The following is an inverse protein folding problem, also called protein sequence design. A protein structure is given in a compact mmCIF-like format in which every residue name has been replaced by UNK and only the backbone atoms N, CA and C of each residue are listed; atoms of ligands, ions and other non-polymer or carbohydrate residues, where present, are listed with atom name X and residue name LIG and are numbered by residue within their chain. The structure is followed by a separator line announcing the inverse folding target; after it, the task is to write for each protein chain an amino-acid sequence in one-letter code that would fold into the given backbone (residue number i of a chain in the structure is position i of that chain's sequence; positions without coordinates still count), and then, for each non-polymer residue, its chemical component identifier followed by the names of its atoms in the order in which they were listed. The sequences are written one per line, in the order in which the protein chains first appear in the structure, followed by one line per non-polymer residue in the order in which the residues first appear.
data_IF_488716042262
#
_entry.id   IF_488716042262
#
_cell.length_a   1.000
_cell.length_b   1.000
_cell.length_c   1.000
_cell.angle_alpha   90.00
_cell.angle_beta   90.00
_cell.angle_gamma   90.00
#
_symmetry.space_group_name_H-M   'P 1'
#
loop_
_entity.id
_entity.type
_entity.pdbx_description
1 polymer ?
#
# COMPACT_ATOMS: atom_id res chain seq x y z
N UNK A 1 6.79 10.58 -6.63
CA UNK A 1 6.52 10.45 -5.40
C UNK A 1 7.93 9.85 -5.03
N UNK A 2 8.59 8.61 -6.17
CA UNK A 2 10.19 7.94 -5.89
C UNK A 2 11.29 9.63 -5.57
N UNK A 3 10.93 10.45 -6.14
CA UNK A 3 11.65 11.16 -5.94
C UNK A 3 12.13 12.21 -4.68
N UNK A 4 11.06 12.50 -4.13
CA UNK A 4 10.24 12.87 -3.19
C UNK A 4 10.72 12.16 -1.75
N UNK A 5 10.65 10.60 -1.60
CA UNK A 5 11.46 9.48 -0.73
C UNK A 5 13.21 10.07 -1.28
N UNK A 6 13.63 10.16 -1.55
CA UNK A 6 14.91 10.36 -2.32
C UNK A 6 15.12 11.51 -1.58
N UNK A 7 14.94 12.32 -1.80
CA UNK A 7 14.97 13.64 -1.41
C UNK A 7 14.93 13.85 0.23
N UNK A 8 14.08 12.82 1.08
CA UNK A 8 13.77 13.53 2.40
C UNK A 8 15.15 12.45 3.00
N UNK A 9 15.28 11.61 2.43
CA UNK A 9 16.03 10.67 2.91
C UNK A 9 17.68 11.21 2.57
N UNK A 10 18.29 11.70 1.49
CA UNK A 10 19.24 12.57 1.01
C UNK A 10 19.20 13.97 2.04
N UNK A 11 18.19 14.76 2.16
CA UNK A 11 17.91 15.37 2.73
C UNK A 11 18.45 15.36 4.81
N UNK A 12 17.63 14.04 5.38
CA UNK A 12 18.14 13.54 6.83
C UNK A 12 19.62 13.41 6.66
N UNK A 13 19.85 12.59 5.80
CA UNK A 13 21.48 12.26 5.48
C UNK A 13 22.29 13.15 6.02
N UNK A 14 22.22 14.39 4.96
CA UNK A 14 22.90 15.42 4.84
C UNK A 14 22.62 16.34 6.78
N UNK A 15 21.54 16.62 7.02
CA UNK A 15 21.21 17.06 8.31
C UNK A 15 21.86 16.44 9.32
N UNK A 16 21.85 14.77 9.36
CA UNK A 16 22.54 14.13 10.70
C UNK A 16 24.12 14.03 10.00
N UNK A 17 24.89 14.85 9.22
CA UNK A 17 26.64 14.89 9.27
C UNK A 17 26.64 16.50 9.32
N UNK A 18 25.63 17.55 8.99
CA UNK A 18 25.80 18.84 9.77
C UNK A 18 25.73 18.92 10.98
N UNK A 19 24.65 18.50 11.71
CA UNK A 19 24.49 18.26 13.06
C UNK A 19 25.86 17.86 13.66
N UNK A 20 26.39 16.63 13.81
CA UNK A 20 27.76 16.11 13.85
C UNK A 20 28.98 17.40 13.64
N UNK A 21 28.81 17.84 12.12
CA UNK A 21 30.16 18.73 12.12
C UNK A 21 29.63 20.00 12.81
N UNK A 22 28.71 20.71 13.56
CA UNK A 22 28.14 21.62 14.39
C UNK A 22 28.90 21.58 15.94
N UNK A 23 28.60 20.13 15.80
CA UNK A 23 28.85 19.67 17.60
C UNK A 23 30.31 19.81 17.28
N UNK A 24 31.37 19.17 16.57
CA UNK A 24 32.39 19.56 16.20
C UNK A 24 32.77 21.21 16.46
N UNK A 25 32.28 21.84 15.24
CA UNK A 25 33.03 23.25 15.55
C UNK A 25 32.34 23.55 16.66
N UNK A 26 31.13 23.65 17.59
CA UNK A 26 31.38 24.02 18.80
C UNK A 26 31.74 23.41 20.32
N UNK A 27 32.47 22.58 20.24
CA UNK A 27 33.67 22.02 20.85
C UNK A 27 35.13 22.92 20.34
N UNK A 28 35.61 22.76 19.23
CA UNK A 28 36.51 23.92 19.02
C UNK A 28 35.63 25.64 19.63
N UNK A 29 34.58 26.10 19.23
CA UNK A 29 34.32 27.35 19.73
C UNK A 29 34.78 27.35 21.31
N UNK A 30 34.37 26.43 22.17
CA UNK A 30 34.61 26.32 23.46
C UNK A 30 36.18 26.26 23.91
N UNK A 31 37.18 25.56 22.91
CA UNK A 31 38.53 25.77 23.23
C UNK A 31 39.62 26.21 22.92
N UNK A 32 39.14 27.40 22.05
CA UNK A 32 39.85 28.83 21.29
C UNK A 32 39.53 30.17 22.30
N UNK A 33 40.61 30.44 22.56
CA UNK A 33 40.60 31.83 23.47
C UNK A 33 39.42 32.70 22.91
N UNK A 34 38.27 33.54 23.59
CA UNK A 34 38.12 34.32 22.92
C UNK A 34 39.01 35.63 22.71
N UNK A 35 38.06 36.38 21.79
CA UNK A 35 39.12 37.52 21.02
C UNK A 35 40.35 37.16 20.32
N UNK A 36 40.44 35.67 19.29
CA UNK A 36 41.33 35.73 19.06
C UNK A 36 41.07 35.81 17.44
N UNK A 37 41.64 35.74 16.48
CA UNK A 37 41.11 36.32 15.24
C UNK A 37 40.83 34.68 14.82
N UNK A 38 41.09 33.65 15.27
CA UNK A 38 40.69 32.30 14.92
C UNK A 38 39.72 31.66 15.89
N UNK A 39 39.00 32.50 16.75
CA UNK A 39 37.23 32.28 17.49
C UNK A 39 36.63 33.06 16.70
N UNK A 40 36.83 34.48 16.20
CA UNK A 40 36.14 34.86 15.45
C UNK A 40 35.49 34.37 13.82
N UNK A 41 36.68 33.52 13.56
CA UNK A 41 36.32 32.78 12.10
C UNK A 41 35.66 31.36 12.29
N UNK A 42 35.55 31.04 13.32
CA UNK A 42 35.23 29.30 13.67
C UNK A 42 33.80 29.84 14.29
N UNK A 43 33.59 30.83 14.85
CA UNK A 43 32.55 31.46 15.50
C UNK A 43 31.34 31.72 13.72
N UNK A 44 32.04 32.49 13.27
CA UNK A 44 31.43 32.49 11.89
C UNK A 44 30.73 31.40 11.31
N UNK A 45 31.87 30.46 11.04
CA UNK A 45 31.73 29.31 10.44
C UNK A 45 30.43 28.29 11.17
N UNK A 46 30.55 28.70 12.64
CA UNK A 46 29.41 28.09 13.45
C UNK A 46 27.99 28.32 13.17
N UNK A 47 27.87 29.71 12.88
CA UNK A 47 26.72 30.11 12.29
C UNK A 47 26.57 30.33 11.04
N UNK A 48 27.29 30.23 10.38
CA UNK A 48 26.06 29.83 9.18
C UNK A 48 26.02 27.82 8.96
N UNK A 49 26.43 27.37 9.64
CA UNK A 49 26.09 25.90 9.55
C UNK A 49 24.86 25.96 10.18
N UNK A 50 24.87 26.18 11.18
CA UNK A 50 23.42 26.76 12.46
C UNK A 50 22.30 27.07 11.24
N UNK A 51 22.30 28.20 10.31
CA UNK A 51 22.03 28.47 9.48
C UNK A 51 21.38 27.31 8.55
N UNK A 52 22.21 26.85 8.00
CA UNK A 52 22.32 25.84 6.76
C UNK A 52 21.39 24.54 7.57
N UNK A 53 21.37 24.43 9.05
CA UNK A 53 20.50 23.37 9.39
C UNK A 53 19.32 23.90 10.24
N UNK A 54 19.19 25.21 10.29
CA UNK A 54 17.80 25.47 10.15
C UNK A 54 16.80 25.11 8.71
N UNK A 55 17.51 25.86 7.37
CA UNK A 55 16.96 25.36 6.97
C UNK A 55 16.49 24.15 6.27
N UNK A 56 17.49 22.77 6.32
CA UNK A 56 17.02 21.88 5.93
C UNK A 56 16.25 21.26 6.62
N UNK A 57 15.79 21.67 8.21
CA UNK A 57 14.83 20.88 9.55
C UNK A 57 13.26 21.92 8.74
N UNK A 58 13.47 23.20 8.29
CA UNK A 58 11.99 24.02 7.71
C UNK A 58 11.75 22.55 6.17
N UNK A 59 12.68 22.75 5.60
CA UNK A 59 12.67 21.78 4.47
C UNK A 59 12.02 20.70 4.56
N UNK A 60 12.54 19.84 5.40
CA UNK A 60 12.26 18.56 6.08
C UNK A 60 10.44 18.51 6.10
N UNK A 61 10.51 19.21 7.06
CA UNK A 61 9.04 19.96 7.74
C UNK A 61 8.18 20.31 6.71
N UNK A 62 8.36 21.06 5.49
CA UNK A 62 7.32 21.14 4.46
C UNK A 62 7.27 20.69 3.87
N UNK A 63 7.87 19.27 3.24
CA UNK A 63 8.20 18.32 2.49
C UNK A 63 7.29 17.25 3.02
N UNK A 64 7.22 17.10 4.83
CA UNK A 64 6.46 15.91 5.46
C UNK A 64 4.95 16.72 5.34
N UNK A 65 4.89 17.76 5.91
CA UNK A 65 3.26 18.34 5.52
C UNK A 65 2.64 18.55 4.24
N UNK A 66 3.28 18.75 3.15
CA UNK A 66 2.69 18.83 2.00
C UNK A 66 2.49 17.63 1.60
N UNK A 67 3.37 16.31 1.96
CA UNK A 67 2.99 14.88 1.84
C UNK A 67 1.59 13.98 2.43
N UNK A 68 1.02 15.03 3.52
CA UNK A 68 -0.21 14.52 4.45
C UNK A 68 -1.34 14.56 3.77
N UNK A 69 -1.47 14.95 2.52
CA UNK A 69 -3.22 15.55 2.00
C UNK A 69 -3.19 14.58 0.25
N UNK A 70 -2.23 13.67 0.09
CA UNK A 70 -2.16 12.99 -0.93
C UNK A 70 -3.48 11.95 -0.68
N UNK A 71 -4.52 12.42 -0.84
CA UNK A 71 -5.77 11.63 -1.19
C UNK A 71 -5.18 10.29 -2.39
N UNK A 72 -5.25 9.21 -2.08
CA UNK A 72 -5.42 8.22 -2.85
C UNK A 72 -6.11 8.24 -4.24
N UNK A 73 -5.34 8.75 -5.62
CA UNK A 73 -5.98 8.62 -6.56
C UNK A 73 -6.35 7.86 -6.95
N UNK A 74 -8.11 7.84 -7.65
CA UNK A 74 -8.55 6.83 -8.02
C UNK A 74 -7.48 6.72 -9.38
N UNK A 75 -7.10 5.54 -9.50
CA UNK A 75 -6.06 5.28 -10.51
C UNK A 75 -6.54 4.98 -11.75
N UNK A 76 -7.82 3.93 -12.14
CA UNK A 76 -8.27 3.81 -13.15
C UNK A 76 -9.82 3.87 -12.88
N UNK A 77 -10.33 5.05 -13.61
CA UNK A 77 -11.82 5.02 -13.63
C UNK A 77 -12.33 3.56 -14.73
N UNK A 78 -12.56 2.48 -14.32
CA UNK A 78 -13.26 1.57 -15.24
C UNK A 78 -14.76 1.91 -14.58
N UNK A 79 -15.66 2.38 -15.62
CA UNK A 79 -16.94 2.76 -15.58
C UNK A 79 -17.42 0.93 -15.57
N UNK A 80 -17.48 1.20 -14.00
CA UNK A 80 -17.49 -0.53 -13.46
C UNK A 80 -19.64 -0.36 -13.74
N UNK A 81 -19.49 -1.03 -14.46
CA UNK A 81 -21.09 -1.18 -15.63
C UNK A 81 -21.78 -2.14 -14.57
N UNK A 82 -21.31 -3.02 -13.56
CA UNK A 82 -22.14 -3.47 -12.75
C UNK A 82 -22.86 -3.11 -12.00
N UNK A 83 -24.38 -2.99 -12.65
CA UNK A 83 -25.07 -2.29 -11.34
C UNK A 83 -25.84 -3.81 -10.61
N UNK A 84 -25.64 -5.09 -10.59
CA UNK A 84 -25.97 -6.03 -9.60
C UNK A 84 -24.73 -6.91 -9.50
N UNK A 85 -24.51 -7.00 -7.93
CA UNK A 85 -23.59 -7.49 -7.45
C UNK A 85 -23.20 -8.67 -7.81
N UNK A 86 -24.31 -10.05 -8.17
CA UNK A 86 -24.60 -11.39 -8.79
C UNK A 86 -23.84 -11.44 -10.01
N UNK A 87 -23.81 -10.46 -10.98
CA UNK A 87 -23.31 -9.80 -11.77
C UNK A 87 -21.74 -10.02 -12.20
N UNK A 88 -21.66 -9.36 -10.99
CA UNK A 88 -19.77 -8.77 -10.81
C UNK A 88 -19.58 -9.93 -10.29
N UNK A 89 -19.72 -10.61 -9.28
CA UNK A 89 -19.60 -12.01 -9.14
C UNK A 89 -19.52 -12.95 -10.08
N UNK A 90 -20.31 -13.26 -11.09
CA UNK A 90 -20.03 -14.30 -12.17
C UNK A 90 -19.20 -13.67 -13.31
N UNK A 91 -18.70 -12.66 -13.40
CA UNK A 91 -17.81 -11.93 -14.53
C UNK A 91 -16.70 -12.45 -13.53
N UNK A 92 -16.44 -12.03 -12.53
CA UNK A 92 -14.85 -11.83 -11.70
C UNK A 92 -14.62 -13.90 -11.65
N UNK A 93 -15.65 -14.35 -11.41
CA UNK A 93 -15.43 -15.77 -10.93
C UNK A 93 -15.03 -16.63 -12.69
N UNK A 94 -15.97 -16.47 -13.42
CA UNK A 94 -15.50 -16.43 -15.09
C UNK A 94 -14.11 -16.06 -15.14
N UNK A 95 -13.02 -14.97 -15.01
CA UNK A 95 -12.34 -14.42 -15.07
C UNK A 95 -11.21 -14.98 -14.52
N UNK A 96 -11.19 -15.66 -13.06
CA UNK A 96 -10.87 -16.35 -12.37
C UNK A 96 -10.20 -17.58 -13.19
N UNK A 97 -11.41 -18.36 -13.32
CA UNK A 97 -11.38 -19.20 -13.77
C UNK A 97 -10.34 -19.33 -15.46
N UNK A 98 -10.77 -18.58 -16.28
CA UNK A 98 -9.72 -18.12 -17.30
C UNK A 98 -8.19 -18.06 -16.84
N UNK A 99 -7.41 -17.63 -15.78
CA UNK A 99 -6.69 -17.60 -15.69
C UNK A 99 -6.13 -18.60 -14.27
N UNK A 100 -6.67 -19.98 -14.30
CA UNK A 100 -6.32 -21.10 -13.74
C UNK A 100 -6.85 -21.12 -12.08
N UNK A 101 -7.80 -20.00 -11.58
CA UNK A 101 -8.00 -20.27 -10.23
C UNK A 101 -8.90 -21.16 -10.06
N UNK A 102 -9.11 -21.93 -9.12
CA UNK A 102 -9.89 -22.94 -8.35
C UNK A 102 -11.15 -21.99 -7.58
N UNK A 103 -12.38 -22.45 -7.76
CA UNK A 103 -13.27 -21.00 -6.84
C UNK A 103 -13.48 -22.38 -5.72
N UNK A 104 -13.07 -22.16 -4.12
CA UNK A 104 -13.42 -22.32 -3.16
C UNK A 104 -14.88 -22.39 -2.85
N UNK A 105 -15.35 -21.05 -2.85
CA UNK A 105 -16.69 -20.85 -2.29
C UNK A 105 -17.10 -19.42 -3.24
N UNK A 106 -18.34 -19.61 -3.43
CA UNK A 106 -19.21 -18.57 -4.72
C UNK A 106 -20.67 -18.60 -3.88
N UNK A 107 -20.23 -17.56 -3.00
CA UNK A 107 -21.95 -16.97 -2.30
C UNK A 107 -22.67 -15.47 -2.37
N UNK A 108 -23.30 -15.44 -1.85
CA UNK A 108 -23.28 -13.94 -1.83
C UNK A 108 -23.17 -12.79 -1.30
N UNK A 109 -22.46 -13.09 -0.53
CA UNK A 109 -21.81 -12.42 0.23
C UNK A 109 -19.69 -12.36 -0.07
N UNK A 110 -19.46 -13.71 -0.89
CA UNK A 110 -17.86 -14.22 -1.09
C UNK A 110 -17.59 -14.41 -2.32
N UNK A 111 -16.81 -14.39 -2.50
CA UNK A 111 -16.14 -15.44 -3.68
C UNK A 111 -14.28 -15.30 -3.37
N UNK A 112 -14.02 -16.97 -3.35
CA UNK A 112 -12.77 -17.16 -2.89
C UNK A 112 -12.51 -17.82 -3.73
N UNK A 113 -11.30 -17.96 -4.42
CA UNK A 113 -10.53 -18.54 -5.91
C UNK A 113 -9.19 -18.69 -5.03
N UNK A 114 -8.63 -19.86 -5.65
CA UNK A 114 -7.12 -20.27 -5.04
C UNK A 114 -6.55 -20.82 -6.60
N UNK A 115 -5.18 -20.14 -6.69
CA UNK A 115 -4.21 -21.03 -7.66
C UNK A 115 -3.05 -21.30 -6.95
N UNK A 116 -2.29 -22.73 -7.17
CA UNK A 116 -1.12 -23.18 -6.78
C UNK A 116 -0.19 -22.69 -8.11
N UNK A 117 1.07 -21.98 -7.26
CA UNK A 117 2.52 -21.56 -8.19
C UNK A 117 3.49 -22.27 -7.57
N UNK A 118 3.82 -23.40 -8.08
CA UNK A 118 5.29 -24.22 -7.32
C UNK A 118 4.86 -24.62 -5.27
N UNK A 119 5.33 -24.38 -4.88
CA UNK A 119 4.91 -24.22 -3.45
C UNK A 119 4.62 -22.77 -3.03
N UNK A 120 3.12 -22.11 -3.66
CA UNK A 120 2.97 -20.70 -2.98
C UNK A 120 1.55 -20.92 -3.46
N UNK A 121 0.70 -20.56 -2.65
CA UNK A 121 -1.14 -20.28 -3.07
C UNK A 121 -0.80 -19.08 -3.40
N UNK A 122 -1.69 -18.78 -4.35
CA UNK A 122 -2.29 -17.28 -4.54
C UNK A 122 -3.95 -16.98 -4.53
N UNK A 123 -4.23 -16.55 -3.78
CA UNK A 123 -5.92 -16.62 -3.26
C UNK A 123 -6.66 -14.93 -3.79
N UNK A 124 -7.40 -15.30 -4.80
CA UNK A 124 -8.02 -14.26 -4.95
C UNK A 124 -9.60 -14.24 -3.91
N UNK A 125 -9.67 -13.07 -3.04
CA UNK A 125 -10.58 -13.21 -2.42
C UNK A 125 -11.22 -12.03 -2.87
N UNK A 126 -12.96 -12.05 -2.97
CA UNK A 126 -13.77 -10.76 -3.07
C UNK A 126 -15.06 -11.12 -1.55
N UNK A 127 -15.04 -9.73 -1.12
CA UNK A 127 -16.23 -9.29 -0.18
C UNK A 127 -16.75 -8.46 -0.62
N UNK A 128 -18.39 -8.70 -0.96
CA UNK A 128 -19.41 -7.85 -0.67
C UNK A 128 -19.95 -7.48 0.71
N UNK A 129 -20.16 -6.04 0.79
CA UNK A 129 -20.97 -5.35 1.83
C UNK A 129 -21.69 -4.42 1.28
N UNK A 130 -22.74 -3.70 2.21
CA UNK A 130 -23.41 -2.79 2.28
C UNK A 130 -22.48 -1.63 2.15
N UNK A 131 -21.89 -1.51 3.24
CA UNK A 131 -20.91 -0.35 3.90
C UNK A 131 -19.84 -0.96 4.59
N UNK A 132 -18.14 -0.78 4.49
CA UNK A 132 -17.53 -1.06 5.03
C UNK A 132 -17.12 -0.90 6.53
N UNK A 133 -17.61 -1.13 7.82
CA UNK A 133 -16.97 -0.96 8.80
C UNK A 133 -15.48 -1.43 9.35
N UNK A 134 -14.95 -0.91 10.64
CA UNK A 134 -14.08 -1.33 10.78
C UNK A 134 -13.77 -2.14 11.55
N UNK A 135 -15.24 -2.72 12.48
CA UNK A 135 -15.19 -4.26 12.87
C UNK A 135 -15.67 -5.19 12.15
N UNK A 136 -15.61 -5.02 10.64
CA UNK A 136 -15.95 -5.84 9.78
C UNK A 136 -14.63 -6.73 9.49
N UNK A 137 -13.38 -6.49 9.70
CA UNK A 137 -11.94 -6.79 9.05
C UNK A 137 -11.89 -8.01 9.86
N UNK A 138 -12.14 -8.18 10.84
CA UNK A 138 -11.78 -9.38 11.95
C UNK A 138 -12.48 -10.40 11.25
N UNK A 139 -13.96 -10.75 11.12
CA UNK A 139 -14.64 -11.44 10.65
C UNK A 139 -14.36 -12.07 9.40
N UNK A 140 -13.90 -10.99 8.36
CA UNK A 140 -13.87 -11.00 7.08
C UNK A 140 -12.13 -11.75 7.12
N UNK A 141 -11.53 -11.86 7.90
CA UNK A 141 -10.02 -12.90 8.10
C UNK A 141 -10.44 -13.98 8.04
N UNK A 142 -11.16 -13.97 9.33
CA UNK A 142 -11.45 -15.36 10.04
C UNK A 142 -12.27 -16.41 9.48
N UNK A 143 -13.30 -15.76 8.50
CA UNK A 143 -13.73 -16.23 7.68
C UNK A 143 -13.16 -17.24 6.45
N UNK A 144 -12.42 -16.00 5.80
CA UNK A 144 -11.63 -16.34 4.66
C UNK A 144 -10.42 -17.46 4.88
N UNK A 145 -10.03 -17.19 6.16
CA UNK A 145 -8.73 -18.53 6.63
C UNK A 145 -9.54 -19.86 6.91
N UNK A 146 -10.85 -19.87 7.16
CA UNK A 146 -11.31 -21.26 7.62
C UNK A 146 -12.11 -21.99 6.42
N UNK A 147 -12.17 -21.06 5.34
CA UNK A 147 -12.58 -21.61 3.99
C UNK A 147 -11.02 -22.60 3.31
N UNK A 148 -10.30 -21.51 3.61
CA UNK A 148 -8.83 -22.03 2.97
C UNK A 148 -8.66 -23.55 3.27
N UNK A 149 -8.66 -23.30 5.28
CA UNK A 149 -8.19 -24.00 5.62
C UNK A 149 -9.39 -25.52 5.52
N UNK A 150 -9.99 -25.37 5.23
CA UNK A 150 -11.17 -26.49 4.79
C UNK A 150 -11.02 -27.04 3.21
N UNK A 151 -10.21 -26.13 2.80
CA UNK A 151 -9.89 -26.71 1.07
C UNK A 151 -8.24 -26.74 1.23
N UNK A 152 -7.73 -27.37 2.61
CA UNK A 152 -6.51 -27.97 2.24
C UNK A 152 -5.11 -26.88 2.40
N UNK A 153 -5.27 -25.52 2.58
CA UNK A 153 -4.84 -24.18 2.98
C UNK A 153 -4.42 -23.95 4.23
N UNK A 154 -3.59 -24.07 4.48
CA UNK A 154 -2.95 -24.13 5.70
C UNK A 154 -1.96 -22.45 5.70
N UNK A 155 -2.41 -21.38 6.60
CA UNK A 155 -1.80 -20.10 6.27
C UNK A 155 -0.88 -19.72 7.26
N UNK A 156 -0.73 -20.62 8.39
CA UNK A 156 0.23 -20.79 8.90
C UNK A 156 1.71 -21.58 8.68
N UNK A 157 1.24 -22.65 7.60
CA UNK A 157 2.43 -23.51 7.44
C UNK A 157 2.90 -23.05 5.70
N UNK A 158 1.82 -22.58 4.81
CA UNK A 158 1.70 -22.46 3.56
C UNK A 158 2.27 -20.69 3.31
N UNK A 159 3.04 -20.39 1.92
CA UNK A 159 2.99 -19.27 1.62
C UNK A 159 2.30 -18.99 0.65
N UNK A 160 0.91 -17.76 1.67
CA UNK A 160 0.14 -17.45 0.88
C UNK A 160 0.49 -16.10 0.02
N UNK A 161 0.02 -15.38 -1.56
CA UNK A 161 -0.13 -14.23 -1.87
C UNK A 161 -2.23 -14.01 -2.06
N UNK A 162 -2.21 -12.83 -1.09
CA UNK A 162 -3.77 -13.24 -0.82
C UNK A 162 -3.82 -11.81 -1.23
N UNK A 163 -5.03 -11.30 -2.57
CA UNK A 163 -5.38 -10.79 -3.27
C UNK A 163 -7.16 -10.50 -2.71
N UNK A 164 -7.11 -9.29 -1.48
CA UNK A 164 -8.34 -9.09 -1.13
C UNK A 164 -9.17 -8.02 -1.83
N UNK A 165 -10.33 -7.99 -2.03
CA UNK A 165 -10.79 -7.02 -3.08
C UNK A 165 -12.38 -7.27 -1.98
N UNK A 166 -12.60 -5.77 -1.59
CA UNK A 166 -13.75 -5.03 -0.96
C UNK A 166 -14.56 -4.30 -2.09
N UNK A 167 -15.95 -5.23 -2.53
CA UNK A 167 -17.54 -4.34 -3.12
C UNK A 167 -18.37 -4.00 -2.07
N UNK A 168 -18.56 -2.44 -2.23
CA UNK A 168 -19.48 -1.55 -1.25
C UNK A 168 -20.50 -1.04 -2.18
N UNK A 169 -21.80 -1.35 -1.59
CA UNK A 169 -22.50 -0.11 -1.87
C UNK A 169 -22.52 1.13 -1.60
N UNK A 170 -22.02 1.12 -0.45
CA UNK A 170 -21.83 2.71 -0.07
C UNK A 170 -20.40 2.92 0.31
N UNK A 171 -19.81 4.01 -0.10
CA UNK A 171 -18.26 4.23 0.60
C UNK A 171 -18.52 4.77 1.95
N UNK A 172 -17.32 4.51 2.93
CA UNK A 172 -17.42 4.88 4.49
C UNK A 172 -15.63 5.72 4.49
N UNK A 173 -15.41 5.91 5.78
CA UNK A 173 -14.21 6.55 5.96
C UNK A 173 -13.37 5.24 6.36
N UNK A 174 -13.92 4.14 6.99
CA UNK A 174 -13.53 2.77 7.39
C UNK A 174 -12.96 1.82 5.55
N UNK A 175 -13.94 1.98 4.76
CA UNK A 175 -13.40 1.58 3.39
C UNK A 175 -12.46 2.30 3.03
N UNK A 176 -12.40 3.92 2.55
CA UNK A 176 -10.80 4.34 2.30
C UNK A 176 -9.96 3.93 3.35
N UNK A 177 -9.47 3.54 4.67
CA UNK A 177 -8.53 3.82 5.74
C UNK A 177 -8.50 2.27 5.26
N UNK A 178 -8.88 1.35 5.10
CA UNK A 178 -8.31 0.23 4.94
C UNK A 178 -8.18 -0.37 3.62
N UNK A 179 -8.09 0.70 2.64
CA UNK A 179 -7.25 0.53 1.17
C UNK A 179 -6.41 1.75 1.22
N UNK A 180 -5.89 2.35 2.22
CA UNK A 180 -4.72 3.22 2.86
C UNK A 180 -3.38 2.36 3.20
N UNK A 181 -3.94 0.99 3.69
CA UNK A 181 -3.27 0.17 4.84
C UNK A 181 -2.99 -0.98 3.24
N UNK A 182 -3.17 -1.13 2.15
CA UNK A 182 -3.18 -1.55 1.17
C UNK A 182 -2.31 -3.12 0.80
N UNK A 183 -1.26 -2.83 2.04
CA UNK A 183 -0.39 -3.43 1.81
C UNK A 183 0.00 -4.22 2.93
N UNK A 184 -0.21 -5.57 3.42
CA UNK A 184 0.56 -6.30 4.98
C UNK A 184 1.40 -7.26 3.88
N UNK A 185 2.93 -6.84 5.26
CA UNK A 185 3.38 -8.28 4.77
C UNK A 185 3.82 -8.85 5.92
N UNK A 186 3.43 -10.41 6.05
CA UNK A 186 4.06 -11.29 7.08
C UNK A 186 4.76 -12.15 6.67
N UNK A 187 5.25 -13.05 7.61
CA UNK A 187 6.62 -13.68 7.33
C UNK A 187 6.14 -14.77 6.42
N UNK A 188 4.72 -15.29 6.20
CA UNK A 188 4.40 -16.14 5.17
C UNK A 188 3.01 -15.52 4.08
N UNK A 189 2.48 -14.53 4.47
CA UNK A 189 1.60 -14.08 3.81
C UNK A 189 1.74 -13.09 3.57
N UNK A 190 1.64 -12.48 2.34
CA UNK A 190 1.71 -10.92 1.58
C UNK A 190 0.50 -10.55 0.86
N UNK A 191 -0.35 -10.01 1.32
CA UNK A 191 -1.25 -9.28 1.21
C UNK A 191 -1.96 -7.73 0.23
N UNK A 192 -2.58 -7.99 -0.36
CA UNK A 192 -2.87 -6.85 -1.03
C UNK A 192 -4.26 -6.84 -1.78
N UNK A 193 -4.41 -5.11 -1.31
CA UNK A 193 -5.84 -5.12 -1.13
C UNK A 193 -6.46 -3.97 -1.96
N UNK A 194 -7.84 -4.42 -2.89
CA UNK A 194 -8.45 -3.49 -3.67
C UNK A 194 -9.97 -3.66 -3.80
N UNK A 195 -10.39 -2.38 -3.88
CA UNK A 195 -12.04 -1.86 -3.35
C UNK A 195 -12.51 -1.33 -4.44
N UNK A 196 -13.87 -1.58 -4.72
CA UNK A 196 -15.06 -1.09 -5.61
C UNK A 196 -16.42 -0.84 -5.07
N UNK A 197 -16.68 -0.04 -5.78
CA UNK A 197 -18.16 0.28 -5.23
C UNK A 197 -19.15 -0.46 -6.41
N UNK A 198 -20.02 -0.94 -5.85
CA UNK A 198 -21.15 -1.21 -7.09
C UNK A 198 -22.15 0.00 -7.13
N UNK A 199 -22.30 -0.44 -8.87
CA UNK A 199 -23.30 0.63 -9.11
C UNK A 199 -22.65 2.24 -9.40
N UNK A 200 -21.03 2.05 -9.02
CA UNK A 200 -19.66 3.85 -9.16
C UNK A 200 -19.49 3.29 -9.98
N UNK A 201 -18.64 4.77 -10.05
CA UNK A 201 -17.91 4.74 -11.50
C UNK A 201 -16.25 4.16 -10.83
N UNK A 202 -16.16 3.58 -9.47
CA UNK A 202 -14.88 4.04 -8.77
C UNK A 202 -14.48 2.56 -8.64
N UNK A 203 -12.95 1.97 -9.38
CA UNK A 203 -12.01 0.98 -9.20
C UNK A 203 -11.15 1.32 -8.27
N UNK A 204 -10.87 0.71 -7.33
CA UNK A 204 -9.76 1.57 -6.36
C UNK A 204 -8.57 -0.13 -6.39
N UNK A 205 -7.51 0.39 -7.31
CA UNK A 205 -6.34 -0.60 -7.41
C UNK A 205 -5.05 0.67 -6.19
N UNK A 206 -4.63 0.27 -5.24
CA UNK A 206 -3.82 1.74 -4.68
C UNK A 206 -2.47 1.14 -5.62
N UNK A 207 -1.69 2.28 -5.55
CA UNK A 207 -0.55 2.23 -6.12
C UNK A 207 0.23 2.16 -4.24
N UNK A 208 1.59 1.00 -4.90
CA UNK A 208 2.11 0.86 -3.75
C UNK A 208 2.64 1.82 -3.82
N UNK A 209 2.41 2.67 -2.86
CA UNK A 209 3.53 3.56 -1.58
C UNK A 209 4.73 3.33 -1.24
N UNK A 210 6.01 3.33 -2.26
CA UNK A 210 7.08 2.23 -1.53
C UNK A 210 7.29 2.86 -0.28
N UNK A 211 6.79 3.69 0.84
CA UNK A 211 7.23 3.95 1.82
C UNK A 211 6.88 2.90 2.95
N UNK A 212 6.30 2.00 2.69
CA UNK A 212 6.11 0.52 3.39
C UNK A 212 7.70 0.32 3.49
N UNK A 213 8.13 -0.25 5.00
CA UNK A 213 9.63 -0.68 4.62
C UNK A 213 9.57 -2.19 4.25
N UNK A 214 9.00 -2.27 3.35
CA UNK A 214 8.79 -3.80 2.32
C UNK A 214 10.27 -4.43 2.20
N UNK A 215 10.70 -5.33 2.58
CA UNK A 215 11.51 -6.27 1.78
C UNK A 215 11.42 -6.10 0.33
N UNK A 216 13.01 -6.26 -0.57
CA UNK A 216 13.06 -5.99 -1.50
C UNK A 216 12.11 -7.33 -2.56
N UNK A 217 12.36 -8.71 -1.94
CA UNK A 217 11.34 -9.81 -2.26
C UNK A 217 9.95 -9.52 -2.05
N UNK A 218 9.57 -8.58 -1.61
CA UNK A 218 8.02 -8.40 -1.14
C UNK A 218 7.65 -7.52 -1.77
N UNK A 219 8.13 -6.28 -2.20
CA UNK A 219 7.65 -5.29 -3.29
C UNK A 219 7.62 -6.26 -4.80
N UNK A 220 8.52 -6.88 -4.91
CA UNK A 220 8.22 -7.89 -6.47
C UNK A 220 6.49 -8.82 -6.37
N UNK A 221 6.34 -9.35 -5.27
CA UNK A 221 5.26 -10.08 -5.14
C UNK A 221 3.77 -9.19 -5.22
N UNK A 222 4.33 -8.19 -4.21
CA UNK A 222 2.92 -6.98 -4.14
C UNK A 222 2.87 -6.70 -5.26
N UNK A 223 3.68 -5.85 -6.10
CA UNK A 223 3.42 -5.71 -7.58
C UNK A 223 2.74 -6.43 -8.65
N UNK A 224 3.25 -8.10 -8.45
CA UNK A 224 2.17 -8.94 -9.10
C UNK A 224 1.07 -8.78 -8.80
N UNK A 225 0.70 -8.84 -7.41
CA UNK A 225 -0.70 -9.13 -7.08
C UNK A 225 -1.48 -7.73 -7.39
N UNK A 226 -0.83 -6.85 -7.48
CA UNK A 226 -1.68 -5.78 -7.68
C UNK A 226 -1.78 -5.90 -9.49
N UNK A 227 -1.14 -6.06 -10.28
CA UNK A 227 -0.83 -6.93 -11.99
C UNK A 227 -1.98 -7.78 -12.00
N UNK A 228 -1.70 -8.92 -11.14
CA UNK A 228 -2.73 -9.86 -11.34
C UNK A 228 -4.29 -9.84 -10.87
N UNK A 229 -4.63 -8.65 -10.16
CA UNK A 229 -5.64 -8.52 -9.86
C UNK A 229 -6.66 -7.59 -10.74
N UNK A 230 -5.48 -6.51 -11.55
CA UNK A 230 -5.82 -6.06 -12.17
C UNK A 230 -6.46 -6.87 -13.51
N UNK A 231 -5.87 -7.58 -14.24
CA UNK A 231 -6.17 -8.60 -14.72
C UNK A 231 -7.33 -9.54 -14.94
N UNK A 232 -7.60 -9.54 -13.98
CA UNK A 232 -8.80 -10.44 -13.74
C UNK A 232 -10.15 -9.03 -13.55
N UNK A 233 -9.83 -8.01 -13.24
CA UNK A 233 -10.62 -7.01 -13.12
C UNK A 233 -11.13 -6.68 -14.58
N UNK A 234 -10.13 -6.82 -15.31
CA UNK A 234 -10.10 -6.26 -16.88
C UNK A 234 -10.93 -7.42 -17.39
N UNK A 235 -10.55 -8.38 -17.85
CA UNK A 235 -11.01 -10.00 -17.93
C UNK A 235 -12.52 -9.56 -17.97
N UNK A 236 -13.23 -9.54 -16.79
CA UNK A 236 -14.73 -9.37 -16.09
C UNK A 236 -15.33 -8.58 -16.71
N UNK A 237 -15.07 -6.97 -17.06
CA UNK A 237 -15.49 -6.21 -17.78
C UNK A 237 -14.99 -6.47 -19.35
N UNK A 238 -14.25 -6.77 -19.94
CA UNK A 238 -14.36 -7.24 -21.18
C UNK A 238 -15.18 -8.60 -21.72
N UNK A 239 -15.14 -9.20 -20.84
CA UNK A 239 -16.67 -10.83 -20.90
C UNK A 239 -17.97 -9.63 -20.79
N UNK A 240 -18.22 -8.79 -20.24
CA UNK A 240 -19.42 -8.31 -20.71
C UNK A 240 -19.49 -7.30 -21.26
N UNK A 241 -18.40 -6.73 -21.98
CA UNK A 241 -19.20 -5.67 -22.82
C UNK A 241 -19.47 -6.52 -24.87
N UNK A 242 -18.87 -7.78 -24.65
CA UNK A 242 -18.65 -8.68 -25.31
C UNK A 242 -20.06 -9.50 -25.61
N UNK A 243 -21.14 -9.53 -24.37
CA UNK A 243 -22.28 -10.51 -23.88
C UNK A 243 -23.23 -9.23 -24.04
N UNK A 244 -23.20 -8.24 -23.91
CA UNK A 244 -24.45 -6.52 -24.57
C UNK A 244 -24.05 -7.02 -25.96
#
# INVERSE_FOLDING_TARGET
MRTRIRILKILGVLGLMMMISFVVVSICIKRTPKGTVEYEQINKIGLIMFGICVIIAVLIVILTCIGGKLEPKPIDKYDLLFGDALQLRHALQGSTAQLGYECLESDEAWLICRRWEKKRCHVFALRFLEEMQREDIGPMYDHMYAVLKENGVDPDRQKICLMLNIVVNRTSSSFYSYLKSAVEQGKRMNQYYAGATLGGDIFYLPELDIDVDLRPGSVRKIKWMREETRKIWEIAVQVRENAN
#
